data_IF_502904554985
#
_entry.id   IF_502904554985
#
_cell.length_a   1.000
_cell.length_b   1.000
_cell.length_c   1.000
_cell.angle_alpha   90.00
_cell.angle_beta   90.00
_cell.angle_gamma   90.00
#
_symmetry.space_group_name_H-M   'P 1'
#
loop_
_entity.id
_entity.type
_entity.pdbx_description
1 polymer ?
#
# COMPACT_ATOMS: atom_id res chain seq x y z
N UNK A 1 -11.98 -2.06 14.38
CA UNK A 1 -11.71 -1.78 12.79
C UNK A 1 -11.00 -3.08 11.74
N UNK A 2 -11.53 -3.37 10.79
CA UNK A 2 -11.66 -4.33 10.11
C UNK A 2 -9.69 -4.44 8.98
N UNK A 3 -9.26 -5.63 9.21
CA UNK A 3 -8.01 -5.88 8.51
C UNK A 3 -8.13 -5.09 7.34
N UNK A 4 -8.62 -4.41 6.76
CA UNK A 4 -8.62 -3.65 5.42
C UNK A 4 -8.80 -2.69 5.93
N UNK A 5 -8.91 -2.01 6.33
CA UNK A 5 -9.21 -0.37 6.85
C UNK A 5 -8.03 -0.10 7.68
N UNK A 6 -7.14 -1.14 8.14
CA UNK A 6 -5.75 -1.08 8.83
C UNK A 6 -5.12 -0.87 7.62
N UNK A 7 -5.13 -0.80 6.04
CA UNK A 7 -4.21 -0.85 5.51
C UNK A 7 -3.60 0.78 5.33
N UNK A 8 -4.85 2.07 5.45
CA UNK A 8 -4.31 2.93 5.23
C UNK A 8 -3.77 4.08 6.76
N UNK A 9 -3.59 3.09 7.79
CA UNK A 9 -3.41 3.27 8.91
C UNK A 9 -1.27 3.15 8.84
N UNK A 10 -0.74 4.31 9.68
CA UNK A 10 0.08 4.32 9.34
C UNK A 10 1.22 5.25 8.27
N UNK A 11 0.33 5.68 7.01
CA UNK A 11 0.98 6.35 6.27
C UNK A 11 1.78 7.48 6.60
N UNK A 12 3.13 7.98 6.51
CA UNK A 12 4.02 8.70 6.99
C UNK A 12 4.23 9.38 6.32
N UNK A 13 4.99 10.55 6.15
CA UNK A 13 5.16 11.93 4.98
C UNK A 13 5.55 10.87 3.61
N UNK A 14 4.68 11.08 2.60
CA UNK A 14 4.95 10.62 1.45
C UNK A 14 5.80 11.53 0.47
N UNK A 15 6.55 10.79 -0.44
CA UNK A 15 7.25 11.97 -1.01
C UNK A 15 5.78 12.35 -2.19
N UNK A 16 6.46 13.50 -2.86
CA UNK A 16 5.23 14.11 -3.46
C UNK A 16 4.80 13.33 -4.93
N UNK A 17 5.88 12.29 -5.87
CA UNK A 17 5.80 11.50 -6.35
C UNK A 17 4.76 10.59 -6.29
N UNK A 18 4.63 10.39 -4.84
CA UNK A 18 3.29 8.89 -4.44
C UNK A 18 2.33 9.17 -3.72
N UNK A 19 2.44 10.51 -3.28
CA UNK A 19 1.33 11.43 -2.79
C UNK A 19 -0.27 11.26 -3.39
N UNK A 20 0.05 12.05 -4.78
CA UNK A 20 -0.52 11.54 -5.61
C UNK A 20 -1.65 10.28 -6.10
N UNK A 21 -1.17 9.58 -5.67
CA UNK A 21 -1.50 8.16 -5.32
C UNK A 21 -2.76 7.71 -3.91
N UNK A 22 -2.34 8.66 -2.97
CA UNK A 22 -3.18 8.49 -1.66
C UNK A 22 -4.38 7.79 -2.02
N UNK A 23 -5.53 9.23 -2.68
CA UNK A 23 -6.44 9.33 -2.70
C UNK A 23 -7.45 8.24 -3.36
N UNK A 24 -6.58 7.33 -4.00
CA UNK A 24 -6.90 6.37 -4.67
C UNK A 24 -6.73 5.11 -4.18
N UNK A 25 -5.53 4.94 -2.77
CA UNK A 25 -5.71 3.95 -2.17
C UNK A 25 -6.52 4.17 -1.21
N UNK A 26 -7.16 4.92 -0.99
CA UNK A 26 -8.32 5.66 0.27
C UNK A 26 -9.65 4.78 -0.24
N UNK A 27 -9.76 5.19 -1.23
CA UNK A 27 -10.75 4.23 -1.82
C UNK A 27 -11.07 3.58 -1.87
N UNK A 28 -9.86 2.76 -2.43
CA UNK A 28 -10.37 1.26 -2.75
C UNK A 28 -10.78 0.31 -1.13
N UNK A 29 -9.70 0.93 -0.64
CA UNK A 29 -9.69 0.63 0.94
C UNK A 29 -11.15 0.66 1.67
N UNK A 30 -11.73 2.01 1.13
CA UNK A 30 -12.71 2.10 1.65
C UNK A 30 -14.45 1.24 0.67
N UNK A 31 -14.43 0.89 -0.69
CA UNK A 31 -14.78 -0.30 -1.53
C UNK A 31 -14.24 -1.14 -1.54
N UNK A 32 -12.89 -1.54 -0.90
CA UNK A 32 -12.99 -3.05 0.41
C UNK A 32 -14.05 -3.35 0.98
N UNK A 33 -13.74 -2.71 2.01
CA UNK A 33 -14.13 -2.52 2.93
C UNK A 33 -15.99 -2.80 3.38
N UNK A 34 -16.98 -2.05 2.19
CA UNK A 34 -18.39 -1.96 2.03
C UNK A 34 -18.82 -2.99 0.86
N UNK A 35 -17.39 -3.99 0.36
CA UNK A 35 -17.83 -5.24 -0.15
C UNK A 35 -17.87 -6.47 0.91
N UNK A 36 -16.77 -6.39 1.89
CA UNK A 36 -16.73 -7.16 2.72
C UNK A 36 -17.99 -7.18 3.54
N UNK A 37 -18.40 -5.96 4.02
CA UNK A 37 -19.79 -5.76 4.90
C UNK A 37 -21.10 -6.60 4.09
N UNK A 38 -21.35 -6.44 2.67
CA UNK A 38 -22.09 -6.81 2.04
C UNK A 38 -21.59 -8.02 1.52
N UNK A 39 -20.60 -9.13 1.32
CA UNK A 39 -20.55 -9.72 1.26
C UNK A 39 -20.92 -10.77 2.84
N UNK A 40 -20.51 -10.51 3.85
CA UNK A 40 -20.47 -10.71 5.21
C UNK A 40 -21.87 -10.65 5.51
N UNK A 41 -23.21 -9.79 5.14
CA UNK A 41 -24.14 -9.60 5.37
C UNK A 41 -25.21 -10.70 4.37
N UNK A 42 -24.63 -11.15 3.19
CA UNK A 42 -25.19 -12.16 2.54
C UNK A 42 -24.80 -13.44 3.26
N UNK A 43 -23.88 -13.60 4.04
CA UNK A 43 -23.86 -15.30 4.67
C UNK A 43 -23.12 -16.30 4.03
N UNK A 44 -23.01 -15.62 2.78
CA UNK A 44 -22.24 -16.28 1.40
C UNK A 44 -21.00 -17.18 1.98
N UNK A 45 -21.13 -18.56 2.10
CA UNK A 45 -19.82 -19.28 2.16
C UNK A 45 -18.20 -18.68 1.28
N UNK A 46 -18.51 -18.27 0.18
CA UNK A 46 -17.35 -17.61 -1.16
C UNK A 46 -17.49 -16.29 -1.22
N UNK A 47 -16.31 -15.89 -0.83
CA UNK A 47 -16.31 -14.22 -1.26
C UNK A 47 -17.11 -13.62 -2.69
N UNK A 48 -17.62 -12.94 -2.63
CA UNK A 48 -18.21 -12.38 -3.26
C UNK A 48 -16.96 -11.63 -5.04
N UNK A 49 -16.98 -12.16 -6.45
CA UNK A 49 -16.27 -11.49 -7.01
C UNK A 49 -15.84 -10.01 -7.46
N UNK A 50 -16.43 -9.60 -6.74
CA UNK A 50 -16.99 -7.92 -6.63
C UNK A 50 -15.63 -7.41 -5.77
N UNK A 51 -16.12 -8.36 -4.40
CA UNK A 51 -14.56 -8.24 -3.34
C UNK A 51 -13.38 -8.61 -3.89
N UNK A 52 -13.55 -9.61 -4.46
CA UNK A 52 -12.22 -10.32 -4.99
C UNK A 52 -11.64 -8.95 -6.03
N UNK A 53 -12.36 -8.32 -7.37
CA UNK A 53 -11.86 -7.48 -7.48
C UNK A 53 -11.22 -6.37 -7.46
N UNK A 54 -12.24 -5.81 -5.95
CA UNK A 54 -11.46 -4.78 -5.30
C UNK A 54 -10.25 -4.84 -4.54
N UNK A 55 -10.32 -6.55 -4.16
CA UNK A 55 -8.87 -6.78 -3.31
C UNK A 55 -7.70 -7.05 -4.44
N UNK A 56 -8.33 -7.05 -6.06
CA UNK A 56 -7.16 -7.22 -6.98
C UNK A 56 -6.66 -5.63 -7.14
N UNK A 57 -7.47 -4.90 -7.31
CA UNK A 57 -7.05 -3.03 -7.58
C UNK A 57 -6.26 -2.78 -6.51
N UNK A 58 -6.64 -3.09 -5.40
CA UNK A 58 -5.97 -3.06 -3.77
C UNK A 58 -4.55 -3.31 -3.98
N UNK A 59 -4.52 -4.56 -4.37
CA UNK A 59 -3.08 -4.97 -4.20
C UNK A 59 -1.97 -4.34 -5.73
N UNK A 60 -3.01 -4.03 -6.80
CA UNK A 60 -2.26 -3.49 -7.91
C UNK A 60 -1.64 -1.99 -7.57
N UNK A 61 -2.14 -1.15 -6.60
CA UNK A 61 -2.22 0.14 -6.18
C UNK A 61 -1.18 0.21 -5.32
N UNK A 62 -1.38 -1.26 -4.43
CA UNK A 62 -0.03 -1.35 -3.52
C UNK A 62 1.20 -1.56 -4.29
N UNK A 63 1.27 -1.80 -5.15
CA UNK A 63 2.34 -2.55 -6.06
C UNK A 63 2.95 -1.00 -6.77
N UNK A 64 2.02 -0.51 -7.43
CA UNK A 64 2.53 0.58 -8.02
C UNK A 64 2.56 2.18 -7.28
N UNK A 65 1.97 2.25 -5.82
CA UNK A 65 2.89 2.65 -4.85
C UNK A 65 4.59 2.66 -4.59
N UNK A 66 4.73 1.02 -4.38
CA UNK A 66 6.42 0.78 -4.06
C UNK A 66 7.18 1.27 -5.41
N UNK A 67 6.39 0.86 -6.89
CA UNK A 67 7.08 0.90 -8.38
C UNK A 67 7.31 2.58 -8.52
N UNK A 68 6.36 3.41 -7.78
CA UNK A 68 6.78 5.00 -7.89
C UNK A 68 7.58 5.39 -7.18
N UNK A 69 7.57 4.85 -5.85
CA UNK A 69 8.79 5.49 -4.79
C UNK A 69 9.76 4.75 -5.08
N UNK A 70 10.30 3.47 -6.05
CA UNK A 70 11.56 3.26 -6.66
C UNK A 70 11.99 4.24 -7.65
N UNK A 71 11.03 4.59 -8.61
CA UNK A 71 11.61 5.40 -9.36
C UNK A 71 11.68 6.78 -9.14
N UNK A 72 10.87 7.05 -8.00
CA UNK A 72 11.28 8.34 -7.50
C UNK A 72 12.68 8.15 -6.64
N UNK A 73 12.80 7.21 -6.59
CA UNK A 73 14.74 7.33 -5.56
C UNK A 73 15.76 6.66 -6.26
N UNK A 74 15.46 6.19 -7.47
CA UNK A 74 16.34 6.17 -8.28
C UNK A 74 16.58 7.42 -9.03
N UNK A 75 15.60 8.51 -9.39
CA UNK A 75 15.58 9.32 -10.33
C UNK A 75 17.08 10.00 -10.40
N UNK A 76 17.95 10.67 -11.71
CA UNK A 76 18.54 11.29 -11.62
C UNK A 76 18.82 12.59 -10.38
N UNK A 77 17.62 13.07 -10.80
CA UNK A 77 16.86 14.24 -10.02
C UNK A 77 17.28 14.20 -8.46
N UNK A 78 16.68 13.21 -8.07
CA UNK A 78 16.95 12.17 -7.06
C UNK A 78 18.25 12.32 -6.28
N UNK A 79 18.64 11.64 -7.29
CA UNK A 79 19.97 11.35 -6.63
C UNK A 79 21.32 12.38 -7.04
N UNK A 80 20.97 13.05 -7.66
CA UNK A 80 21.94 14.74 -7.59
C UNK A 80 21.46 15.43 -6.15
N UNK A 81 20.26 15.29 -6.08
CA UNK A 81 19.78 16.15 -4.59
C UNK A 81 20.36 15.32 -3.17
N UNK A 82 20.26 14.19 -3.13
CA UNK A 82 20.96 12.98 -1.73
C UNK A 82 22.53 13.43 -2.13
N UNK A 83 23.19 13.67 -3.17
CA UNK A 83 24.42 13.87 -3.27
C UNK A 83 24.88 15.17 -2.61
N UNK A 84 24.12 16.57 -3.16
CA UNK A 84 24.25 17.45 -2.59
C UNK A 84 24.20 17.82 -0.94
N UNK A 85 22.93 17.35 -0.48
CA UNK A 85 22.25 16.81 0.79
C UNK A 85 23.57 15.90 1.79
N UNK A 86 24.15 15.45 1.37
CA UNK A 86 25.09 14.66 1.65
C UNK A 86 26.83 15.65 2.21
N UNK A 87 26.74 16.25 1.06
CA UNK A 87 27.74 16.72 1.58
C UNK A 87 27.53 18.38 2.08
N UNK A 88 26.37 18.77 1.69
CA UNK A 88 25.96 20.81 2.24
C UNK A 88 25.12 20.25 3.64
N UNK A 89 24.16 19.48 3.75
CA UNK A 89 23.59 19.39 4.89
C UNK A 89 22.78 17.58 5.40
N UNK A 90 23.76 16.87 6.11
CA UNK A 90 23.43 16.01 6.50
C UNK A 90 22.35 15.52 7.01
N UNK A 91 21.60 16.37 7.60
CA UNK A 91 20.88 16.17 8.34
C UNK A 91 19.39 15.90 7.43
N UNK A 92 19.40 16.61 6.45
CA UNK A 92 18.35 16.64 5.18
C UNK A 92 18.53 15.52 4.81
N UNK A 93 19.88 14.72 4.24
CA UNK A 93 20.40 13.63 3.99
C UNK A 93 19.46 12.67 4.36
N UNK A 94 19.81 12.59 5.84
CA UNK A 94 19.42 11.41 6.86
C UNK A 94 17.28 11.42 6.80
N UNK A 95 16.85 12.91 6.87
CA UNK A 95 15.33 12.88 6.61
C UNK A 95 15.25 12.46 5.19
N UNK A 96 15.34 12.31 4.29
CA UNK A 96 15.56 11.58 2.92
C UNK A 96 15.35 10.26 3.47
N UNK A 97 16.49 9.79 3.87
CA UNK A 97 16.52 8.40 3.87
C UNK A 97 15.26 7.82 4.97
N UNK A 98 15.06 8.92 5.76
CA UNK A 98 14.10 8.13 6.67
C UNK A 98 12.96 7.87 6.22
N UNK A 99 12.44 9.25 5.07
CA UNK A 99 10.95 8.66 4.62
C UNK A 99 11.35 7.69 3.45
N UNK A 100 12.10 7.56 2.39
CA UNK A 100 11.85 6.35 2.11
C UNK A 100 11.71 5.09 2.72
N UNK A 101 12.56 4.57 3.69
CA UNK A 101 12.83 3.46 4.26
C UNK A 101 11.21 3.39 5.34
N UNK A 102 10.69 4.38 5.68
CA UNK A 102 9.13 4.25 6.03
C UNK A 102 8.29 3.84 5.15
N UNK A 103 7.91 4.76 3.79
CA UNK A 103 7.36 4.10 2.93
C UNK A 103 7.48 2.81 2.90
N UNK A 104 8.38 1.96 2.39
CA UNK A 104 8.74 0.95 1.82
C UNK A 104 8.44 0.04 3.57
N UNK A 105 8.43 0.53 4.40
CA UNK A 105 8.02 -0.24 5.14
C UNK A 105 6.67 -0.11 5.60
N UNK A 106 6.25 0.70 5.04
CA UNK A 106 4.36 1.30 5.13
C UNK A 106 4.06 0.09 4.24
N UNK A 107 4.13 -0.09 2.51
CA UNK A 107 4.28 -0.69 1.43
C UNK A 107 3.78 -2.14 1.84
N UNK A 108 5.12 -2.41 2.69
CA UNK A 108 5.41 -4.11 3.27
C UNK A 108 4.41 -4.38 4.03
N UNK A 109 4.05 -3.20 4.86
CA UNK A 109 2.75 -3.39 6.22
C UNK A 109 1.13 -3.77 5.88
N UNK A 110 1.39 -3.01 4.11
CA UNK A 110 0.20 -3.01 3.57
C UNK A 110 -0.40 -4.38 2.47
N UNK A 111 1.04 -4.47 2.24
CA UNK A 111 0.75 -6.23 1.46
C UNK A 111 0.63 -7.26 3.10
N UNK A 112 1.32 -6.95 3.51
CA UNK A 112 1.07 -7.85 4.53
C UNK A 112 -0.60 -8.05 5.15
N UNK A 113 -1.01 -6.69 5.58
CA UNK A 113 -2.54 -6.76 6.10
C UNK A 113 -3.35 -7.15 5.06
N UNK A 114 -3.03 -7.20 3.45
CA UNK A 114 -4.28 -7.65 2.53
C UNK A 114 -3.59 -8.91 2.52
N UNK A 115 -2.28 -9.48 2.68
CA UNK A 115 -2.31 -11.11 2.29
C UNK A 115 -2.87 -11.54 3.64
N UNK A 116 -3.26 -11.05 4.69
CA UNK A 116 -3.54 -11.78 5.46
C UNK A 116 -4.75 -11.52 5.59
N UNK A 117 -5.15 -10.59 5.60
CA UNK A 117 -6.77 -10.36 5.26
C UNK A 117 -7.46 -12.07 4.19
N UNK A 118 -6.53 -11.74 2.56
CA UNK A 118 -6.64 -13.18 2.05
C UNK A 118 -6.46 -14.02 2.73
N UNK A 119 -5.84 -14.87 3.53
CA UNK A 119 -5.29 -15.99 4.30
C UNK A 119 -6.39 -16.54 5.31
N UNK A 120 -7.08 -15.10 5.74
CA UNK A 120 -7.44 -15.60 7.24
C UNK A 120 -9.30 -14.67 7.24
N UNK A 121 -9.53 -13.91 6.59
CA UNK A 121 -10.34 -13.98 6.55
C UNK A 121 -11.84 -14.29 5.02
N UNK A 122 -11.03 -14.75 4.44
CA UNK A 122 -11.42 -15.01 2.68
C UNK A 122 -11.16 -16.42 2.50
N UNK A 123 -10.71 -17.09 3.69
CA UNK A 123 -9.95 -18.79 3.11
C UNK A 123 -9.43 -19.00 2.05
N UNK A 124 -8.42 -17.62 1.56
CA UNK A 124 -7.50 -17.86 0.32
C UNK A 124 -6.19 -18.45 0.53
N UNK A 125 -6.02 -20.10 0.80
CA UNK A 125 -4.33 -20.03 1.50
C UNK A 125 -3.22 -20.11 1.02
N UNK A 126 -3.25 -19.31 -0.23
CA UNK A 126 -2.45 -19.03 -1.32
C UNK A 126 -2.11 -17.46 -0.97
N UNK A 127 -3.05 -16.96 -0.27
CA UNK A 127 -2.77 -15.31 0.59
C UNK A 127 -3.45 -14.67 -0.30
N UNK A 128 -2.04 -13.39 -1.11
CA UNK A 128 -1.82 -12.85 -2.57
C UNK A 128 -2.24 -13.24 -3.45
N UNK A 129 -1.22 -14.52 -3.52
CA UNK A 129 -1.39 -15.29 -4.50
C UNK A 129 -2.25 -15.98 -5.19
N UNK A 130 -3.32 -15.89 -4.51
CA UNK A 130 -4.62 -16.65 -4.48
C UNK A 130 -5.63 -15.56 -5.08
N UNK A 131 -5.06 -13.75 -5.13
CA UNK A 131 -5.86 -12.29 -5.70
C UNK A 131 -5.58 -12.06 -6.50
N UNK A 132 -3.79 -12.68 -7.11
CA UNK A 132 -3.39 -12.49 -8.42
C UNK A 132 -4.13 -13.54 -9.22
#
# INVERSE_FOLDING_TARGET
MCQLCGIKNGLARWPKAVETMKPGLELLVVNSHEEHEKWKKTGASKPSESLLEVCRLLLTMIESIEEERENWWISPEKRAQRQRFELEDPKKFTELHKINNALTGDVEAMRTRLGSYARWTLDMRGGLADIE
#
